data_IF_044701819216
#
_entry.id   IF_044701819216
#
_cell.length_a   1.000
_cell.length_b   1.000
_cell.length_c   1.000
_cell.angle_alpha   90.00
_cell.angle_beta   90.00
_cell.angle_gamma   90.00
#
_symmetry.space_group_name_H-M   'P 1'
#
loop_
_entity.id
_entity.type
_entity.pdbx_description
1 polymer ?
#
# COMPACT_ATOMS: atom_id res chain seq x y z
N UNK A 1 -2.16 15.07 17.25
CA UNK A 1 -2.25 14.08 15.96
C UNK A 1 -1.65 13.64 14.97
N UNK A 2 -1.46 12.80 15.31
CA UNK A 2 -0.19 11.94 14.76
C UNK A 2 -0.90 11.35 13.72
N UNK A 3 -0.83 11.72 12.22
CA UNK A 3 -1.68 10.74 11.09
C UNK A 3 -0.53 9.57 11.45
N UNK A 4 -0.91 8.23 11.34
CA UNK A 4 0.09 7.39 11.17
C UNK A 4 0.12 7.08 9.57
N UNK A 5 1.62 7.48 9.23
CA UNK A 5 1.84 7.40 7.66
C UNK A 5 1.84 6.09 7.21
N UNK A 6 1.21 5.44 6.08
CA UNK A 6 1.41 4.70 5.74
C UNK A 6 2.59 4.77 5.01
N UNK A 7 3.71 4.05 5.24
CA UNK A 7 5.40 4.20 5.10
C UNK A 7 5.27 3.50 3.62
N UNK A 8 4.97 2.97 2.51
CA UNK A 8 5.39 2.49 1.06
C UNK A 8 6.89 2.56 1.05
N UNK A 9 7.66 1.81 1.47
CA UNK A 9 9.18 1.49 1.11
C UNK A 9 9.73 0.50 0.27
N UNK A 10 10.23 1.25 -0.53
CA UNK A 10 11.30 0.43 -1.87
C UNK A 10 12.51 0.00 -0.66
N UNK A 11 12.43 -1.40 -0.97
CA UNK A 11 13.50 -2.32 -1.21
C UNK A 11 14.32 -2.92 -1.90
N UNK A 12 15.10 -2.34 -2.07
CA UNK A 12 16.02 -2.79 -3.63
C UNK A 12 16.96 -4.06 -3.02
N UNK A 13 17.01 -5.28 -3.75
CA UNK A 13 17.33 -5.93 -3.04
C UNK A 13 18.48 -6.32 -4.36
N UNK A 14 20.23 -6.55 -3.74
CA UNK A 14 20.91 -6.56 -4.62
C UNK A 14 20.80 -8.51 -5.17
N UNK A 15 21.72 -8.74 -5.91
CA UNK A 15 21.99 -10.24 -6.50
C UNK A 15 23.02 -10.68 -5.33
N UNK A 16 23.67 -9.92 -4.80
CA UNK A 16 24.34 -10.35 -3.99
C UNK A 16 24.10 -11.11 -2.57
N UNK A 17 23.34 -10.72 -2.54
CA UNK A 17 21.99 -10.99 -1.24
C UNK A 17 20.82 -11.81 -1.55
N UNK A 18 20.76 -12.72 -2.39
CA UNK A 18 20.28 -13.69 -2.69
C UNK A 18 20.61 -13.97 -4.13
N UNK A 19 20.82 -15.04 -3.77
CA UNK A 19 22.09 -16.07 -5.30
C UNK A 19 20.85 -16.22 -6.31
N UNK A 20 19.89 -15.62 -6.69
CA UNK A 20 19.25 -15.78 -8.10
C UNK A 20 20.26 -14.82 -9.30
N UNK A 21 20.42 -15.87 -10.45
CA UNK A 21 20.70 -15.59 -11.70
C UNK A 21 20.52 -13.93 -11.66
N UNK A 22 21.51 -13.43 -12.23
CA UNK A 22 22.08 -12.16 -12.92
C UNK A 22 21.35 -10.74 -13.15
N UNK A 23 19.47 -11.22 -12.66
CA UNK A 23 18.37 -10.14 -12.56
C UNK A 23 18.48 -9.19 -10.87
N UNK A 24 18.52 -7.81 -10.85
CA UNK A 24 18.49 -7.44 -9.73
C UNK A 24 16.56 -7.31 -9.82
N UNK A 25 15.88 -7.69 -8.70
CA UNK A 25 14.52 -7.32 -8.19
C UNK A 25 14.46 -5.96 -7.15
N UNK A 26 13.73 -5.07 -7.39
CA UNK A 26 12.55 -4.00 -6.48
C UNK A 26 11.52 -4.41 -5.75
N UNK A 27 11.61 -5.10 -4.70
CA UNK A 27 10.46 -4.93 -3.56
C UNK A 27 9.96 -3.62 -3.48
N UNK A 28 8.79 -3.54 -3.86
CA UNK A 28 8.01 -2.47 -2.77
C UNK A 28 6.94 -3.02 -1.15
N UNK A 29 7.05 -2.34 -0.44
CA UNK A 29 6.58 -3.11 0.72
C UNK A 29 5.60 -1.76 0.88
N UNK A 30 4.76 -1.96 1.27
CA UNK A 30 3.53 -0.96 1.67
C UNK A 30 3.16 -2.21 3.11
N UNK A 31 3.76 -0.90 3.97
CA UNK A 31 2.82 -1.63 5.09
C UNK A 31 1.32 -1.25 5.75
N UNK A 32 0.54 -1.65 5.98
CA UNK A 32 -0.65 -1.64 6.34
C UNK A 32 -1.51 -1.32 8.14
N UNK A 33 -1.94 -0.79 8.46
CA UNK A 33 -2.47 -0.90 10.03
C UNK A 33 -3.32 -2.03 10.49
N UNK A 34 -2.51 -2.52 11.32
CA UNK A 34 -3.57 -4.04 11.73
C UNK A 34 -4.88 -3.67 12.14
N UNK A 35 -5.48 -2.72 12.49
CA UNK A 35 -6.75 -2.70 13.49
C UNK A 35 -7.61 -2.52 12.55
N UNK A 36 -9.05 -3.00 12.93
CA UNK A 36 -10.50 -3.29 11.88
C UNK A 36 -10.40 -2.16 11.85
N UNK A 37 -10.46 -0.71 12.62
CA UNK A 37 -11.15 0.29 12.17
C UNK A 37 -10.45 0.99 11.15
N UNK A 38 -9.54 0.50 10.54
CA UNK A 38 -8.57 1.26 9.06
C UNK A 38 -8.67 0.01 8.29
N UNK A 39 -9.91 -0.62 8.06
CA UNK A 39 -9.76 -2.18 7.08
C UNK A 39 -10.41 -1.20 5.39
N UNK A 40 -11.05 -0.02 5.69
CA UNK A 40 -10.68 1.14 3.84
C UNK A 40 -9.22 1.18 3.49
N UNK A 41 -8.12 1.26 4.73
CA UNK A 41 -7.31 1.81 4.35
C UNK A 41 -6.53 0.55 3.75
N UNK A 42 -6.38 -1.16 4.47
CA UNK A 42 -5.89 -1.66 3.81
C UNK A 42 -6.42 -1.68 2.70
N UNK A 43 -7.37 -1.77 2.69
CA UNK A 43 -8.08 -2.04 0.98
C UNK A 43 -8.04 -1.55 0.40
N UNK A 44 -7.30 -0.63 0.21
CA UNK A 44 -6.57 0.57 -0.48
C UNK A 44 -5.01 0.08 -0.99
N UNK A 45 -4.32 0.00 -0.23
CA UNK A 45 -2.92 -0.59 -0.09
C UNK A 45 -3.08 -1.90 -0.97
N UNK A 46 -3.87 -2.68 -0.73
CA UNK A 46 -4.19 -4.32 -1.12
C UNK A 46 -4.27 -4.21 -2.68
N UNK A 47 -4.97 -3.05 -3.15
CA UNK A 47 -5.67 -2.57 -4.57
C UNK A 47 -4.11 -1.96 -5.34
N UNK A 48 -2.94 -1.87 -4.26
CA UNK A 48 -1.82 -1.52 -5.19
C UNK A 48 -0.69 -2.38 -5.41
N UNK A 49 -1.17 -3.51 -5.06
CA UNK A 49 -0.06 -5.31 -4.52
C UNK A 49 -0.68 -6.14 -5.45
N UNK A 50 -0.04 -6.96 -6.01
CA UNK A 50 0.38 -8.17 -6.24
C UNK A 50 0.20 -9.62 -5.30
N UNK A 51 0.90 -8.89 -4.23
CA UNK A 51 0.95 -10.04 -3.51
C UNK A 51 0.80 -9.58 -1.88
N UNK A 52 0.13 -10.33 -0.72
CA UNK A 52 0.30 -10.00 0.42
C UNK A 52 1.34 -11.01 1.05
N UNK A 53 1.68 -10.37 2.68
CA UNK A 53 2.20 -11.41 3.54
C UNK A 53 1.21 -11.46 5.06
N UNK A 54 0.79 -12.81 5.19
CA UNK A 54 0.08 -12.16 6.48
C UNK A 54 0.98 -12.69 7.91
N UNK A 55 0.71 -11.70 8.46
CA UNK A 55 1.99 -11.90 9.56
C UNK A 55 0.92 -12.12 10.63
N UNK A 56 1.44 -13.17 11.12
CA UNK A 56 0.70 -13.63 12.35
C UNK A 56 2.30 -13.92 13.70
N UNK A 57 2.01 -13.34 15.02
CA UNK A 57 2.34 -13.44 16.09
C UNK A 57 2.85 -14.65 16.63
N UNK A 58 3.60 -15.45 16.40
CA UNK A 58 3.96 -16.50 17.43
C UNK A 58 3.37 -17.22 18.61
N UNK A 59 3.54 -15.88 19.20
CA UNK A 59 3.02 -16.04 21.21
C UNK A 59 1.57 -15.90 20.67
N UNK A 60 0.81 -15.08 20.24
CA UNK A 60 -0.70 -14.62 20.14
C UNK A 60 -1.53 -15.04 19.35
N UNK A 61 -0.77 -15.83 18.44
CA UNK A 61 -1.76 -16.77 17.03
C UNK A 61 -2.63 -16.05 16.52
N UNK A 62 -3.38 -16.41 15.92
CA UNK A 62 -3.94 -15.46 14.77
C UNK A 62 -5.21 -15.21 15.74
N UNK A 63 -5.48 -14.14 15.17
CA UNK A 63 -6.26 -12.62 15.97
C UNK A 63 -7.62 -12.54 15.02
N UNK A 64 -8.77 -12.00 15.66
CA UNK A 64 -10.01 -11.72 14.85
C UNK A 64 -9.88 -10.91 13.28
N UNK A 65 -8.51 -9.60 13.45
CA UNK A 65 -8.17 -9.16 12.85
C UNK A 65 -7.08 -9.21 11.88
N UNK A 66 -6.56 -11.00 12.01
CA UNK A 66 -5.91 -11.19 11.04
C UNK A 66 -6.86 -11.89 10.20
N UNK A 67 -8.01 -12.33 10.54
CA UNK A 67 -9.40 -12.97 9.87
C UNK A 67 -9.60 -12.50 9.02
N UNK A 68 -10.18 -10.68 9.40
CA UNK A 68 -10.40 -9.98 8.52
C UNK A 68 -9.58 -9.15 7.07
N UNK A 69 -8.31 -9.53 8.04
CA UNK A 69 -7.54 -9.03 6.76
C UNK A 69 -7.26 -10.22 5.55
N UNK A 70 -7.23 -11.05 6.02
CA UNK A 70 -7.05 -11.55 5.26
C UNK A 70 -8.09 -12.32 3.70
N UNK A 71 -9.35 -12.06 4.33
CA UNK A 71 -10.22 -11.86 3.70
C UNK A 71 -10.25 -10.71 2.74
N UNK A 72 -10.31 -9.30 3.30
CA UNK A 72 -9.73 -8.17 2.00
C UNK A 72 -8.66 -8.55 0.86
N UNK A 73 -7.35 -9.45 1.31
CA UNK A 73 -6.66 -9.66 0.44
C UNK A 73 -7.02 -10.91 -0.09
N UNK A 74 -7.92 -12.01 0.07
CA UNK A 74 -8.67 -12.70 -1.06
C UNK A 74 -9.60 -12.09 -1.59
N UNK A 75 -10.37 -11.21 -1.02
CA UNK A 75 -11.04 -10.45 -2.30
C UNK A 75 -10.28 -9.80 -3.34
N UNK A 76 -9.57 -9.29 -2.56
CA UNK A 76 -8.53 -8.28 -3.74
C UNK A 76 -7.43 -8.94 -4.89
N UNK A 77 -8.21 -10.83 -4.66
CA UNK A 77 -7.24 -11.52 -5.63
C UNK A 77 -5.76 -11.69 -5.46
N UNK A 78 -4.96 -11.21 -4.38
CA UNK A 78 -3.90 -11.65 -4.14
C UNK A 78 -2.96 -12.79 -3.99
N UNK A 79 -1.88 -12.56 -4.16
CA UNK A 79 -1.41 -14.00 -3.76
C UNK A 79 -0.79 -14.16 -2.45
N UNK A 80 -1.12 -14.75 -1.02
CA UNK A 80 -1.13 -14.96 -0.30
C UNK A 80 0.09 -15.38 0.49
N UNK A 81 1.05 -15.05 1.16
CA UNK A 81 2.34 -15.50 1.93
C UNK A 81 2.16 -15.87 3.13
N UNK A 82 1.89 -17.03 4.28
CA UNK A 82 1.32 -16.80 5.19
C UNK A 82 2.85 -16.85 6.24
N UNK A 83 2.92 -16.40 7.44
CA UNK A 83 4.60 -15.97 7.85
C UNK A 83 3.97 -15.74 9.62
N UNK A 84 4.69 -16.82 10.18
CA UNK A 84 4.90 -16.69 11.43
C UNK A 84 6.03 -15.99 11.69
N UNK A 85 5.73 -14.79 12.37
CA UNK A 85 6.95 -14.08 12.84
C UNK A 85 7.10 -14.28 14.64
N UNK A 86 8.03 -13.71 15.05
CA UNK A 86 8.94 -13.85 16.74
C UNK A 86 9.33 -15.25 17.19
N UNK A 87 9.96 -15.73 16.78
CA UNK A 87 9.84 -17.46 16.49
C UNK A 87 11.57 -17.65 17.30
N UNK A 88 11.72 -16.33 17.81
CA UNK A 88 13.49 -15.63 18.39
C UNK A 88 12.58 -16.20 20.13
N UNK A 89 11.44 -15.98 20.24
CA UNK A 89 10.42 -16.28 21.64
C UNK A 89 10.28 -17.99 22.11
N UNK A 90 10.59 -18.64 21.12
CA UNK A 90 10.31 -19.69 21.44
C UNK A 90 8.92 -20.57 21.82
N UNK A 91 7.84 -20.18 21.50
CA UNK A 91 6.23 -19.99 22.18
C UNK A 91 6.51 -21.46 22.09
N UNK A 92 5.94 -22.81 22.78
CA UNK A 92 5.27 -23.23 22.85
C UNK A 92 4.24 -23.90 21.92
N UNK A 93 3.62 -22.55 22.31
CA UNK A 93 2.43 -23.43 20.96
C UNK A 93 2.57 -22.92 19.30
N UNK A 94 4.16 -22.76 19.04
CA UNK A 94 4.50 -22.51 17.80
C UNK A 94 3.59 -23.32 16.84
N UNK A 95 3.71 -24.90 17.33
CA UNK A 95 3.33 -25.61 16.04
C UNK A 95 1.35 -25.77 15.66
N UNK A 96 0.92 -25.57 16.76
CA UNK A 96 -0.69 -25.18 16.96
C UNK A 96 -0.62 -23.82 15.91
N UNK A 97 0.34 -22.96 16.24
CA UNK A 97 -0.52 -21.66 15.24
C UNK A 97 -0.02 -22.05 14.02
N UNK A 98 1.32 -22.75 13.94
CA UNK A 98 1.35 -23.32 12.09
C UNK A 98 0.23 -23.85 11.43
N UNK A 99 -0.24 -25.32 12.40
CA UNK A 99 -1.34 -25.96 11.97
C UNK A 99 -2.80 -24.97 11.17
N UNK A 100 -2.90 -24.09 12.42
CA UNK A 100 -4.24 -22.95 12.55
C UNK A 100 -3.89 -22.27 10.82
N UNK A 101 -2.57 -21.98 10.72
CA UNK A 101 -2.18 -21.05 9.68
C UNK A 101 -2.57 -21.74 8.27
N UNK A 102 -1.95 -23.00 8.50
CA UNK A 102 -1.68 -23.28 7.14
C UNK A 102 -3.54 -23.91 6.76
N UNK A 103 -4.23 -24.27 7.96
CA UNK A 103 -5.76 -24.76 7.66
C UNK A 103 -6.48 -23.41 7.15
N UNK A 104 -6.12 -22.25 7.42
CA UNK A 104 -6.91 -20.79 7.04
C UNK A 104 -6.57 -20.34 5.47
N UNK A 105 -5.30 -21.04 5.19
CA UNK A 105 -4.56 -20.06 3.73
C UNK A 105 -4.92 -21.63 3.37
N UNK A 106 -5.37 -22.57 3.56
CA UNK A 106 -5.83 -23.44 2.56
C UNK A 106 -4.49 -24.11 2.31
N UNK A 107 -2.81 -24.32 2.74
CA UNK A 107 -1.89 -24.77 2.18
C UNK A 107 -1.02 -25.64 3.08
N UNK A 108 -0.38 -26.21 2.80
CA UNK A 108 0.23 -27.28 3.65
C UNK A 108 1.45 -26.57 4.58
N UNK A 109 1.30 -27.03 5.65
CA UNK A 109 2.16 -26.45 7.12
C UNK A 109 3.44 -26.02 6.66
N UNK A 110 4.15 -26.82 6.07
CA UNK A 110 5.98 -26.49 5.22
C UNK A 110 5.72 -25.28 4.35
N UNK A 111 4.62 -24.89 4.22
CA UNK A 111 4.67 -23.47 3.00
C UNK A 111 4.70 -22.45 3.89
N UNK A 112 4.47 -22.66 5.28
CA UNK A 112 4.82 -21.39 6.09
C UNK A 112 5.86 -21.31 6.68
N UNK A 113 5.82 -19.66 6.37
CA UNK A 113 7.29 -19.21 6.79
C UNK A 113 7.27 -18.86 8.37
N UNK A 114 8.96 -18.88 8.90
CA UNK A 114 9.03 -18.77 10.35
C UNK A 114 10.02 -17.85 10.10
N UNK A 115 9.81 -16.52 10.93
CA UNK A 115 10.98 -15.35 10.90
C UNK A 115 11.08 -15.55 12.14
N UNK A 116 12.34 -14.80 12.53
CA UNK A 116 12.03 -13.10 13.60
C UNK A 116 12.33 -11.96 13.09
N UNK A 117 11.69 -11.27 12.70
CA UNK A 117 12.13 -9.77 12.62
C UNK A 117 12.77 -8.79 12.94
N UNK A 118 13.18 -9.28 14.67
CA UNK A 118 14.16 -8.84 15.48
C UNK A 118 15.48 -9.71 15.02
N UNK A 119 15.71 -10.81 14.96
CA UNK A 119 17.07 -11.32 14.31
C UNK A 119 17.61 -11.32 13.16
N UNK A 120 16.70 -11.50 12.04
CA UNK A 120 17.02 -11.35 11.08
C UNK A 120 16.42 -12.97 10.31
N UNK A 121 16.64 -13.97 11.34
CA UNK A 121 16.22 -15.19 10.80
C UNK A 121 15.39 -15.69 10.11
N UNK A 122 14.93 -16.54 9.07
CA UNK A 122 14.01 -16.37 8.01
C UNK A 122 13.51 -15.31 7.42
N UNK A 123 14.47 -14.25 7.18
CA UNK A 123 14.08 -13.24 6.84
C UNK A 123 14.03 -13.15 5.34
N UNK A 124 15.35 -13.81 5.08
CA UNK A 124 15.95 -13.97 3.46
C UNK A 124 15.19 -15.12 3.08
N UNK A 125 14.42 -16.18 3.59
CA UNK A 125 13.78 -17.30 3.33
C UNK A 125 12.47 -16.54 2.50
N UNK A 126 11.97 -15.71 3.50
CA UNK A 126 10.52 -14.68 3.14
C UNK A 126 11.03 -14.26 1.53
N UNK A 127 11.75 -13.15 1.88
CA UNK A 127 12.15 -12.42 0.71
C UNK A 127 12.31 -13.23 -0.97
N UNK A 128 12.90 -14.65 -0.68
CA UNK A 128 13.08 -15.51 -2.09
C UNK A 128 11.68 -16.41 -2.09
N UNK A 129 10.83 -16.38 -1.16
CA UNK A 129 9.43 -17.07 -1.44
C UNK A 129 8.38 -15.75 -1.77
N UNK A 130 8.56 -14.59 -1.65
CA UNK A 130 8.07 -13.31 -2.41
C UNK A 130 8.05 -13.35 -3.81
N UNK A 131 9.87 -13.60 -4.19
CA UNK A 131 10.30 -13.38 -5.66
C UNK A 131 9.40 -14.37 -6.38
N UNK A 132 9.80 -15.61 -5.92
CA UNK A 132 9.41 -16.59 -6.80
C UNK A 132 7.55 -17.33 -6.24
N UNK A 133 6.82 -16.57 -5.81
CA UNK A 133 5.36 -16.93 -5.79
C UNK A 133 4.72 -15.95 -5.71
N UNK A 134 4.99 -14.31 -5.68
CA UNK A 134 4.21 -13.04 -5.75
C UNK A 134 4.51 -13.07 -7.42
N UNK A 135 3.54 -12.91 -8.18
CA UNK A 135 3.89 -12.78 -9.56
C UNK A 135 3.81 -11.38 -9.81
N UNK A 136 4.98 -10.70 -10.93
CA UNK A 136 5.20 -9.41 -11.41
C UNK A 136 4.17 -8.80 -11.79
N UNK A 137 4.22 -7.56 -11.44
CA UNK A 137 2.82 -6.72 -12.41
C UNK A 137 2.62 -7.42 -14.00
N UNK A 138 1.35 -7.37 -13.14
CA UNK A 138 0.81 -7.49 -15.16
C UNK A 138 1.57 -6.52 -16.20
N UNK A 139 2.32 -7.09 -16.79
CA UNK A 139 2.76 -5.88 -18.46
C UNK A 139 1.35 -6.17 -18.96
N UNK A 140 0.53 -5.00 -18.70
CA UNK A 140 -0.59 -4.69 -19.77
C UNK A 140 0.16 -3.55 -20.67
N UNK A 141 0.69 -4.61 -21.70
CA UNK A 141 1.16 -3.57 -22.26
C UNK A 141 0.02 -2.58 -24.07
N UNK A 142 -1.14 -1.92 -23.06
CA UNK A 142 -1.77 -1.36 -23.22
C UNK A 142 -1.35 -0.27 -24.43
N UNK A 143 -1.47 0.47 -25.07
CA UNK A 143 -1.10 1.33 -25.94
C UNK A 143 -2.09 2.70 -25.49
N UNK A 144 -3.09 2.41 -24.92
CA UNK A 144 -3.88 3.85 -23.62
C UNK A 144 -2.67 4.47 -23.02
N UNK A 145 -3.63 5.62 -22.77
CA UNK A 145 -3.17 7.17 -22.12
C UNK A 145 -2.62 6.73 -20.30
N UNK A 146 -1.59 6.98 -20.23
CA UNK A 146 -1.37 6.15 -18.31
C UNK A 146 -1.81 6.57 -17.72
N UNK A 147 -1.70 5.75 -16.95
CA UNK A 147 -3.05 5.89 -15.46
C UNK A 147 -2.48 5.26 -14.28
N UNK A 148 -2.70 5.90 -13.35
CA UNK A 148 -2.12 5.75 -12.15
C UNK A 148 -3.11 5.77 -10.89
N UNK A 149 -3.16 4.43 -10.06
CA UNK A 149 -4.06 4.45 -8.79
C UNK A 149 -3.29 4.89 -7.78
N UNK A 150 -4.64 6.55 -6.89
CA UNK A 150 -3.68 6.49 -5.68
C UNK A 150 -3.55 6.15 -4.84
N UNK A 151 -3.18 5.12 -4.12
CA UNK A 151 -2.94 4.52 -2.58
C UNK A 151 -2.69 5.31 -1.49
N UNK A 152 -2.06 6.10 -1.37
CA UNK A 152 -1.88 7.17 -0.60
C UNK A 152 -2.16 8.86 -0.68
N UNK A 153 -1.98 9.64 0.61
CA UNK A 153 -1.17 10.85 -0.03
C UNK A 153 -0.89 11.21 1.60
N UNK A 154 0.32 12.71 1.26
CA UNK A 154 0.79 13.37 2.48
C UNK A 154 0.72 15.15 1.79
N UNK A 155 0.86 16.04 2.78
CA UNK A 155 0.68 17.26 2.76
C UNK A 155 1.97 17.41 2.72
N UNK A 156 2.78 17.81 2.28
CA UNK A 156 4.04 18.40 2.37
C UNK A 156 4.05 20.47 1.86
N UNK A 157 4.44 21.42 2.58
CA UNK A 157 4.84 22.57 2.91
C UNK A 157 4.69 23.06 1.36
N UNK A 158 5.92 22.87 1.12
CA UNK A 158 6.41 22.91 -0.31
C UNK A 158 6.10 22.53 -1.88
N UNK A 159 5.93 21.45 -1.35
CA UNK A 159 5.63 20.53 -2.44
C UNK A 159 3.45 20.10 -2.87
N UNK A 160 3.22 20.68 -1.86
CA UNK A 160 1.23 20.22 -1.73
C UNK A 160 1.11 19.35 -1.13
N UNK A 161 0.08 18.43 -1.96
CA UNK A 161 -0.03 17.42 -1.65
C UNK A 161 0.61 16.24 -2.58
N UNK A 162 1.54 15.65 -1.90
CA UNK A 162 2.06 14.43 -2.81
C UNK A 162 1.08 12.95 -2.32
N UNK A 163 0.62 12.60 -3.54
CA UNK A 163 0.30 11.32 -4.05
C UNK A 163 1.07 10.53 -4.22
N UNK A 164 1.18 9.44 -3.13
CA UNK A 164 1.67 7.80 -3.33
C UNK A 164 0.67 7.27 -4.91
N UNK A 165 1.52 6.71 -5.72
CA UNK A 165 0.48 6.20 -6.73
C UNK A 165 1.32 5.00 -6.84
N UNK A 166 0.67 3.69 -7.68
CA UNK A 166 1.33 2.73 -8.32
C UNK A 166 0.58 2.84 -9.95
N UNK A 167 1.48 3.08 -10.80
CA UNK A 167 1.49 3.12 -12.06
C UNK A 167 1.09 1.72 -13.07
N UNK A 168 -0.60 1.68 -13.84
CA UNK A 168 -0.81 0.51 -13.98
C UNK A 168 -0.47 0.64 -15.84
N UNK A 169 -0.86 1.56 -16.27
CA UNK A 169 -0.24 1.58 -17.64
C UNK A 169 0.13 3.18 -17.61
N UNK A 170 1.69 2.84 -18.81
CA UNK A 170 2.25 3.95 -19.36
C UNK A 170 3.25 4.74 -18.70
N UNK A 171 3.63 5.94 -18.52
CA UNK A 171 4.63 6.49 -17.99
C UNK A 171 4.18 8.24 -17.26
N UNK A 172 4.39 8.62 -16.31
CA UNK A 172 4.71 10.17 -15.62
C UNK A 172 5.39 10.39 -15.51
N UNK A 173 6.20 11.74 -16.07
CA UNK A 173 6.78 12.69 -16.12
C UNK A 173 6.80 13.80 -15.40
N UNK A 174 7.72 13.82 -14.20
CA UNK A 174 8.27 15.50 -13.84
C UNK A 174 7.47 16.55 -15.02
N UNK A 175 6.83 17.34 -14.86
CA UNK A 175 6.67 18.90 -15.45
C UNK A 175 5.14 18.59 -16.48
N UNK A 176 5.19 16.96 -16.64
CA UNK A 176 3.43 16.86 -17.79
C UNK A 176 2.38 17.43 -16.66
N UNK A 177 1.33 17.32 -17.61
CA UNK A 177 0.13 17.80 -17.07
C UNK A 177 -0.83 16.48 -17.10
N UNK A 178 -1.39 16.12 -16.31
CA UNK A 178 -2.20 15.02 -15.86
C UNK A 178 -3.71 15.76 -14.67
N UNK A 179 -4.51 14.54 -15.31
CA UNK A 179 -5.42 15.19 -14.38
C UNK A 179 -6.35 14.09 -13.61
N UNK A 180 -6.81 13.93 -11.92
CA UNK A 180 -7.54 13.24 -11.67
C UNK A 180 -9.10 13.23 -12.13
N UNK A 181 -9.71 11.74 -11.84
CA UNK A 181 -10.61 11.57 -12.70
C UNK A 181 -11.78 12.03 -11.92
N UNK A 182 -12.23 11.44 -10.46
CA UNK A 182 -12.61 11.58 -9.92
C UNK A 182 -13.46 13.67 -9.92
N UNK A 183 -12.51 14.32 -9.58
CA UNK A 183 -12.95 15.88 -9.15
C UNK A 183 -12.46 16.49 -10.28
N UNK A 184 -12.06 15.48 -12.09
CA UNK A 184 -11.76 16.13 -13.12
C UNK A 184 -10.50 17.61 -12.92
N UNK A 185 -9.72 17.56 -11.80
CA UNK A 185 -8.66 18.71 -11.94
C UNK A 185 -7.19 18.25 -12.20
N UNK A 186 -7.01 19.80 -13.19
CA UNK A 186 -6.27 19.05 -13.51
C UNK A 186 -4.88 20.19 -12.91
N UNK A 187 -3.78 19.56 -12.98
CA UNK A 187 -2.39 19.46 -12.63
C UNK A 187 -1.03 19.31 -13.16
N UNK A 188 -0.20 20.07 -12.83
CA UNK A 188 1.51 19.59 -13.20
C UNK A 188 2.10 18.94 -12.62
N UNK A 189 2.85 17.72 -12.97
CA UNK A 189 3.40 17.18 -12.27
C UNK A 189 4.77 18.04 -11.45
N UNK A 190 5.06 18.11 -10.29
CA UNK A 190 5.97 18.90 -9.96
C UNK A 190 7.26 18.23 -9.82
N UNK A 191 7.29 16.94 -9.12
CA UNK A 191 7.97 16.29 -8.69
C UNK A 191 7.81 14.71 -9.12
N UNK A 192 8.37 13.55 -9.61
CA UNK A 192 7.73 12.49 -9.57
C UNK A 192 9.17 11.53 -9.30
N UNK A 193 9.08 10.66 -7.87
CA UNK A 193 9.93 10.05 -7.32
C UNK A 193 9.86 8.10 -6.56
N UNK A 194 10.89 7.96 -5.99
CA UNK A 194 10.59 6.76 -4.58
C UNK A 194 10.17 7.10 -3.60
N UNK A 195 9.98 6.83 -2.16
CA UNK A 195 9.91 6.60 -1.21
C UNK A 195 11.55 5.75 -0.55
N UNK A 196 12.60 5.78 -0.38
CA UNK A 196 13.16 4.63 0.19
C UNK A 196 14.13 5.31 0.96
N UNK A 197 14.63 5.22 2.43
CA UNK A 197 13.25 5.78 3.25
C UNK A 197 12.55 6.87 2.86
N UNK A 198 13.69 7.91 2.29
CA UNK A 198 12.83 9.46 2.01
C UNK A 198 12.93 9.32 0.70
N UNK A 199 11.73 10.72 0.33
CA UNK A 199 11.29 10.81 -1.10
C UNK A 199 12.83 11.41 -1.70
N UNK A 200 12.95 10.60 -2.97
CA UNK A 200 13.94 10.30 -3.99
C UNK A 200 13.32 10.89 -5.23
N UNK A 201 13.65 11.88 -5.65
CA UNK A 201 13.55 12.63 -7.20
C UNK A 201 13.84 11.40 -7.93
N UNK A 202 13.23 10.97 -8.95
CA UNK A 202 13.81 10.40 -10.05
C UNK A 202 13.27 10.71 -11.61
N UNK A 203 12.25 11.59 -11.75
CA UNK A 203 11.84 12.30 -12.63
C UNK A 203 10.76 11.83 -13.35
N UNK A 204 10.56 10.24 -13.09
CA UNK A 204 9.77 9.59 -14.59
C UNK A 204 9.43 7.85 -13.23
N UNK A 205 8.17 7.79 -13.71
CA UNK A 205 7.62 6.58 -12.88
C UNK A 205 7.32 5.81 -14.12
N UNK A 206 7.26 4.60 -14.25
CA UNK A 206 7.04 3.73 -15.34
C UNK A 206 5.99 2.44 -14.71
N UNK A 207 5.22 2.14 -15.57
CA UNK A 207 4.24 0.87 -15.35
C UNK A 207 4.71 0.05 -14.79
N UNK A 208 4.32 -0.52 -13.53
CA UNK A 208 4.90 -1.79 -12.30
C UNK A 208 5.65 -0.96 -11.53
N UNK A 209 5.84 0.43 -11.37
CA UNK A 209 6.39 1.13 -10.87
C UNK A 209 5.03 1.94 -9.66
N UNK A 210 5.94 1.55 -8.35
CA UNK A 210 5.19 2.07 -7.24
C UNK A 210 5.88 3.85 -6.66
N UNK A 211 5.02 4.51 -6.51
CA UNK A 211 6.31 5.56 -6.26
C UNK A 211 5.15 7.36 -6.12
N UNK A 212 6.02 8.09 -5.78
CA UNK A 212 5.14 9.66 -5.53
C UNK A 212 4.97 10.82 -6.66
N UNK A 213 3.78 11.11 -6.71
CA UNK A 213 4.09 12.53 -7.69
C UNK A 213 3.77 13.51 -6.65
N UNK A 214 4.40 14.74 -6.75
CA UNK A 214 3.81 15.92 -6.19
C UNK A 214 3.14 16.93 -7.15
N UNK A 215 1.86 16.92 -6.45
CA UNK A 215 0.87 17.44 -7.15
C UNK A 215 0.80 19.12 -7.46
N UNK A 216 1.31 19.70 -6.07
CA UNK A 216 1.87 20.99 -6.18
C UNK A 216 0.55 21.72 -5.93
N UNK A 217 -0.95 21.02 -5.88
CA UNK A 217 -2.21 21.01 -5.35
C UNK A 217 -2.00 21.12 -3.67
N UNK A 218 -3.27 22.03 -2.57
CA UNK A 218 -2.80 22.91 -1.54
C UNK A 218 -4.21 21.99 -0.92
N UNK A 219 -5.05 22.07 -1.37
CA UNK A 219 -6.47 21.62 -1.18
C UNK A 219 -6.87 19.96 -0.79
N UNK A 220 -6.86 19.24 0.23
CA UNK A 220 -6.29 17.97 0.16
C UNK A 220 -7.91 17.34 -0.23
N UNK A 221 -8.80 17.84 -0.56
CA UNK A 221 -9.90 17.43 -0.98
C UNK A 221 -10.05 17.07 -2.47
N UNK A 222 -9.16 18.05 -3.19
CA UNK A 222 -8.94 17.59 -4.35
C UNK A 222 -8.39 16.41 -4.56
N UNK A 223 -7.58 15.65 -3.97
CA UNK A 223 -6.13 14.77 -4.31
C UNK A 223 -7.45 13.42 -2.96
N UNK A 224 -8.35 12.57 -3.78
CA UNK A 224 -8.76 11.63 -3.23
C UNK A 224 -8.15 10.37 -3.16
N UNK A 225 -7.56 9.46 -2.09
CA UNK A 225 -7.02 8.46 -2.32
C UNK A 225 -8.49 7.55 -2.69
N UNK A 226 -7.51 6.43 -4.02
CA UNK A 226 -8.51 6.00 -4.28
C UNK A 226 -8.59 6.15 -5.91
N UNK A 227 -8.58 7.37 -6.22
CA UNK A 227 -8.75 8.13 -7.37
C UNK A 227 -7.63 8.00 -8.24
N UNK A 228 -7.81 8.22 -9.62
CA UNK A 228 -7.25 7.70 -10.42
C UNK A 228 -6.96 8.85 -11.43
N UNK A 229 -4.85 9.25 -11.60
CA UNK A 229 -4.21 10.31 -12.04
C UNK A 229 -4.20 10.35 -13.75
N UNK A 230 -4.45 10.49 -14.77
CA UNK A 230 -4.63 10.02 -16.35
C UNK A 230 -3.79 11.17 -16.99
N UNK A 231 -3.13 10.45 -17.93
CA UNK A 231 -2.79 11.48 -18.62
C UNK A 231 -3.82 11.17 -20.53
N UNK A 232 -3.98 12.70 -20.52
CA UNK A 232 -5.01 12.81 -21.70
C UNK A 232 -6.27 12.46 -21.79
N UNK A 233 -7.18 12.01 -22.48
CA UNK A 233 -8.42 12.10 -22.33
C UNK A 233 -8.86 10.44 -21.89
N UNK A 234 -9.11 10.23 -20.48
CA UNK A 234 -9.68 9.12 -20.10
C UNK A 234 -10.86 9.27 -19.48
N UNK A 235 -11.81 8.19 -19.75
CA UNK A 235 -13.07 8.47 -19.25
C UNK A 235 -13.00 7.37 -17.98
N UNK A 236 -12.45 6.31 -17.79
CA UNK A 236 -12.78 5.13 -16.92
C UNK A 236 -11.43 5.53 -15.88
N UNK A 237 -11.74 4.93 -14.91
CA UNK A 237 -11.05 5.12 -13.84
C UNK A 237 -10.57 3.89 -13.38
N UNK A 238 -9.39 3.58 -12.61
CA UNK A 238 -8.96 2.05 -12.22
C UNK A 238 -9.96 1.88 -11.34
N UNK A 239 -10.19 0.40 -11.43
CA UNK A 239 -11.09 -0.06 -10.30
C UNK A 239 -10.60 -0.05 -9.13
N UNK A 240 -11.61 0.47 -7.87
CA UNK A 240 -10.83 0.78 -6.98
C UNK A 240 -11.56 1.75 -6.11
N UNK A 241 -11.99 2.98 -6.88
CA UNK A 241 -12.79 3.96 -6.14
C UNK A 241 -14.14 3.68 -6.12
N UNK A 242 -13.82 3.83 -4.38
CA UNK A 242 -15.36 4.11 -3.92
C UNK A 242 -14.63 5.23 -2.92
N UNK A 243 -16.03 6.16 -3.07
CA UNK A 243 -15.99 7.14 -1.83
C UNK A 243 -16.13 6.48 -0.51
N UNK A 244 -15.29 6.98 0.72
CA UNK A 244 -15.64 6.55 1.94
C UNK A 244 -16.85 6.98 2.51
N UNK A 245 -17.90 6.22 2.65
CA UNK A 245 -18.68 6.00 3.76
C UNK A 245 -17.88 6.62 4.85
N UNK A 246 -18.97 7.93 5.35
CA UNK A 246 -18.00 8.36 6.92
C UNK A 246 -18.35 7.00 7.80
N UNK A 247 -17.61 7.01 9.12
CA UNK A 247 -17.58 5.55 9.96
C UNK A 247 -17.64 6.54 11.40
N UNK A 248 -16.99 7.41 11.41
CA UNK A 248 -17.47 8.76 12.71
C UNK A 248 -18.67 10.30 12.03
N UNK A 249 -19.04 9.51 13.59
CA UNK A 249 -19.69 10.90 13.55
C UNK A 249 -19.78 11.60 14.85
N UNK A 250 -19.11 13.00 14.38
CA UNK A 250 -18.99 14.00 15.92
C UNK A 250 -20.05 15.07 15.74
N UNK A 251 -20.52 15.33 16.92
CA UNK A 251 -21.41 16.43 17.39
C UNK A 251 -20.66 17.61 17.91
N UNK A 252 -20.65 18.61 17.45
CA UNK A 252 -20.23 19.64 18.23
C UNK A 252 -21.13 20.62 18.66
N UNK A 253 -21.20 21.16 20.29
CA UNK A 253 -22.08 21.92 21.02
C UNK A 253 -21.29 23.01 21.32
N UNK A 254 -21.58 24.29 21.20
CA UNK A 254 -20.96 25.46 21.75
C UNK A 254 -21.13 25.52 23.17
N UNK A 255 -19.60 25.76 23.71
CA UNK A 255 -19.75 25.49 25.49
C UNK A 255 -20.13 26.66 26.10
N UNK A 256 -21.06 27.52 25.79
CA UNK A 256 -21.83 28.87 26.37
C UNK A 256 -20.86 29.93 26.01
N UNK A 257 -19.78 30.03 25.50
CA UNK A 257 -19.15 31.17 25.59
C UNK A 257 -19.50 31.23 23.70
N UNK A 258 -19.36 30.09 22.98
CA UNK A 258 -19.29 30.59 21.32
C UNK A 258 -21.03 30.86 21.11
N UNK A 259 -21.01 31.49 19.71
CA UNK A 259 -23.18 30.88 19.54
C UNK A 259 -22.62 29.80 18.01
N UNK A 260 -23.88 29.25 18.28
CA UNK A 260 -23.83 27.98 16.98
C UNK A 260 -23.99 28.65 15.66
N UNK A 261 -24.19 30.05 15.11
CA UNK A 261 -23.25 30.54 14.19
C UNK A 261 -21.75 30.62 13.79
N UNK A 262 -20.96 30.62 15.32
CA UNK A 262 -19.51 30.49 15.28
C UNK A 262 -19.23 29.17 14.92
N UNK A 263 -19.53 28.20 14.79
CA UNK A 263 -19.25 26.50 14.55
C UNK A 263 -19.50 26.40 12.93
N UNK A 264 -20.21 27.34 12.58
CA UNK A 264 -20.74 26.78 10.64
C UNK A 264 -19.97 27.33 10.48
N UNK A 265 -18.55 28.50 10.16
CA UNK A 265 -17.62 28.73 9.44
C UNK A 265 -16.13 28.08 9.42
#
# INVERSE_FOLDING_TARGET
>A
NKSQNSNSKSLEIRNSDLEIANSGYILNLIDTPGHSDFSYEVSRALAACEGAILLVDAVKGIQAQTLSNLRLAEKAGLKILGVVNKIDLQPENLEKVLESLAEILKTPKEEILKISAKTGQGVKELLHAVIKKVPPPRDVKTQGPAKALIFDSLYDDHKGILAFVRVFEGEFKTGEEVRLLARREKFKIKESGYFAPRLTPIGLLKEGEIGYLATGLKESDLVKIGDTIAKGEVKESLHGYREAAPVVFISFYPDGRSRFEDLKE
#
